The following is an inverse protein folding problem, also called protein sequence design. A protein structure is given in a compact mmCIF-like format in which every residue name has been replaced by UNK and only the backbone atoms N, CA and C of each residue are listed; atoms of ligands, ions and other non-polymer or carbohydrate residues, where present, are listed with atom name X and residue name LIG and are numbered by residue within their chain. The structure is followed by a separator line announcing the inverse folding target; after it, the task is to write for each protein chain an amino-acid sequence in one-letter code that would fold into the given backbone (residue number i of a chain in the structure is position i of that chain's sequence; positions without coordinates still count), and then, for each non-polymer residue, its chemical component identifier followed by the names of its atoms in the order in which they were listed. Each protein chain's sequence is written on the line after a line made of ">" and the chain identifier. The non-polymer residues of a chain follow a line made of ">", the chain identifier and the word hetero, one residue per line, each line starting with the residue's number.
data_IF_114061487463
#
_entry.id   IF_114061487463
#
_cell.length_a   1.000
_cell.length_b   1.000
_cell.length_c   1.000
_cell.angle_alpha   90.00
_cell.angle_beta   90.00
_cell.angle_gamma   90.00
#
_symmetry.space_group_name_H-M   'P 1'
#
loop_
_entity.id
_entity.type
_entity.pdbx_description
1 polymer ?
#
# COMPACT_ATOMS: atom_id res chain seq x y z
N UNK A 1 18.56 7.74 -7.46
CA UNK A 1 18.29 5.99 -6.59
C UNK A 1 18.68 6.42 -4.92
N UNK A 2 19.64 6.94 -4.24
CA UNK A 2 20.26 7.58 -3.08
C UNK A 2 18.29 8.62 -2.23
N UNK A 3 17.55 9.74 -3.40
CA UNK A 3 16.78 10.18 -2.62
C UNK A 3 15.42 9.09 -2.65
N UNK A 4 15.12 8.19 -3.72
CA UNK A 4 14.12 7.19 -3.57
C UNK A 4 14.31 6.34 -2.23
N UNK A 5 14.96 6.24 -1.93
CA UNK A 5 15.65 5.40 -0.59
C UNK A 5 15.10 6.75 0.66
N UNK A 6 15.64 7.34 0.68
CA UNK A 6 15.99 8.62 1.86
C UNK A 6 14.16 8.85 1.98
N UNK A 7 13.22 8.80 0.87
CA UNK A 7 11.87 8.83 0.84
C UNK A 7 11.05 7.86 1.57
N UNK A 8 11.69 6.52 0.85
CA UNK A 8 11.12 5.25 1.45
C UNK A 8 11.42 4.90 3.43
N UNK A 9 12.84 5.67 3.44
CA UNK A 9 13.16 5.50 5.16
C UNK A 9 12.13 6.17 5.60
N UNK A 10 11.81 7.87 5.24
CA UNK A 10 10.99 8.55 5.94
C UNK A 10 9.56 8.17 6.00
N UNK A 11 8.98 7.32 4.92
CA UNK A 11 8.07 6.69 4.73
C UNK A 11 7.74 5.66 6.04
N UNK A 12 8.59 4.85 5.90
CA UNK A 12 8.83 3.60 7.35
C UNK A 12 8.89 4.81 8.65
N UNK A 13 9.51 5.66 8.90
CA UNK A 13 9.03 6.54 9.88
C UNK A 13 7.91 6.59 10.53
N UNK A 14 7.83 7.11 9.03
CA UNK A 14 5.56 7.64 9.62
C UNK A 14 4.86 6.67 10.01
N UNK A 15 4.99 5.41 9.04
CA UNK A 15 4.32 4.33 9.83
C UNK A 15 4.63 4.34 11.33
N UNK A 16 5.77 4.10 11.88
CA UNK A 16 5.91 3.70 13.22
C UNK A 16 5.79 4.64 14.18
N UNK A 17 5.27 6.04 13.73
CA UNK A 17 4.62 6.81 14.27
C UNK A 17 3.23 6.71 14.00
N UNK A 18 2.61 5.96 13.15
CA UNK A 18 1.41 5.84 12.92
C UNK A 18 0.74 7.03 11.95
N UNK A 19 1.27 7.62 11.29
CA UNK A 19 1.16 8.86 10.52
C UNK A 19 0.81 8.34 9.22
N UNK A 20 0.07 7.76 8.69
CA UNK A 20 -0.48 6.86 7.47
C UNK A 20 -0.31 7.20 6.20
N UNK A 21 -1.01 8.88 6.57
CA UNK A 21 -1.01 9.72 5.10
C UNK A 21 0.09 10.16 5.15
N UNK A 22 1.15 10.90 5.47
CA UNK A 22 2.26 11.41 4.98
C UNK A 22 3.26 10.28 4.85
N UNK A 23 2.69 8.98 5.20
CA UNK A 23 4.07 7.99 4.94
C UNK A 23 3.20 7.65 3.40
N UNK A 24 2.01 7.57 3.08
CA UNK A 24 1.57 7.25 1.77
C UNK A 24 2.36 8.52 0.37
N UNK A 25 2.58 9.41 1.14
CA UNK A 25 3.09 10.83 0.15
C UNK A 25 4.92 10.67 0.05
N UNK A 26 5.17 10.05 1.41
CA UNK A 26 6.52 9.77 1.32
C UNK A 26 6.91 8.65 -0.02
N UNK A 27 6.07 7.56 0.19
CA UNK A 27 6.30 6.50 -0.08
C UNK A 27 5.82 6.63 -1.93
N UNK A 28 4.97 7.71 -2.46
CA UNK A 28 4.33 8.09 -3.60
C UNK A 28 5.32 8.72 -4.36
N UNK A 29 6.27 10.02 -3.47
CA UNK A 29 7.64 10.71 -4.11
C UNK A 29 8.72 9.10 -4.65
N UNK A 30 8.69 8.53 -3.21
CA UNK A 30 9.61 7.30 -3.57
C UNK A 30 9.08 6.46 -4.85
N UNK A 31 8.25 6.17 -5.18
CA UNK A 31 7.81 5.30 -6.47
C UNK A 31 8.16 6.17 -7.53
N UNK A 32 7.66 7.30 -7.58
CA UNK A 32 7.89 8.08 -9.17
C UNK A 32 9.50 8.44 -9.05
N UNK A 33 10.15 8.03 -8.25
CA UNK A 33 12.01 8.12 -8.97
C UNK A 33 12.24 6.86 -8.92
N UNK A 34 12.16 5.75 -8.06
CA UNK A 34 12.18 3.89 -7.93
C UNK A 34 11.07 3.28 -7.84
N UNK A 35 10.45 2.34 -8.74
CA UNK A 35 9.27 1.15 -8.61
C UNK A 35 10.22 0.38 -7.85
N UNK A 36 9.64 -0.12 -6.63
CA UNK A 36 10.29 -0.98 -5.76
C UNK A 36 9.29 -1.65 -5.19
N UNK A 37 9.23 -3.30 -4.85
CA UNK A 37 7.89 -4.28 -4.69
C UNK A 37 7.67 -3.75 -2.89
N UNK A 38 8.72 -3.71 -2.16
CA UNK A 38 8.93 -3.51 -0.53
C UNK A 38 7.84 -2.24 -0.15
N UNK A 39 8.38 -0.97 -1.50
CA UNK A 39 7.55 0.38 -1.06
C UNK A 39 6.35 0.21 -1.83
N UNK A 40 5.57 -0.38 -2.52
CA UNK A 40 4.51 -0.49 -2.97
C UNK A 40 3.70 -1.45 -1.59
N UNK A 41 4.22 -2.32 -1.05
CA UNK A 41 4.00 -3.14 -0.26
C UNK A 41 3.69 -2.48 1.02
N UNK A 42 4.32 -1.39 1.32
CA UNK A 42 4.59 -0.93 2.65
C UNK A 42 3.15 0.40 2.32
N UNK A 43 3.73 1.09 1.23
CA UNK A 43 2.21 2.36 0.79
C UNK A 43 0.84 1.36 0.94
N UNK A 44 0.94 0.23 0.51
CA UNK A 44 -0.41 -1.05 0.76
C UNK A 44 -1.03 -0.38 2.01
N UNK A 45 -0.07 -1.29 2.96
CA UNK A 45 -0.22 -1.64 4.17
C UNK A 45 -1.28 0.28 4.89
N UNK A 46 -0.39 1.23 4.66
CA UNK A 46 -0.99 3.01 4.94
C UNK A 46 -2.03 2.62 4.14
N UNK A 47 -2.61 2.31 2.89
CA UNK A 47 -3.71 2.27 2.80
C UNK A 47 -4.77 1.48 3.35
N UNK A 48 -4.54 0.40 3.83
CA UNK A 48 -5.47 -0.51 4.43
C UNK A 48 -5.88 0.28 5.48
N UNK A 49 -4.70 0.52 6.62
CA UNK A 49 -4.89 1.57 7.85
C UNK A 49 -6.22 2.68 7.85
N UNK A 50 -5.67 3.22 6.50
CA UNK A 50 -6.74 4.17 5.90
C UNK A 50 -7.93 3.95 5.10
N UNK A 51 -8.10 2.69 5.17
CA UNK A 51 -9.41 1.83 4.63
C UNK A 51 -9.93 2.41 3.21
N UNK A 52 -8.85 2.86 2.92
CA UNK A 52 -8.50 3.41 1.25
C UNK A 52 -7.99 1.82 0.13
N UNK A 53 -9.50 0.79 0.55
CA UNK A 53 -9.05 -0.55 0.26
C UNK A 53 -8.70 -0.72 -1.46
N UNK A 54 -9.18 0.08 -2.23
CA UNK A 54 -9.07 -0.22 -3.74
C UNK A 54 -7.70 0.44 -4.31
N UNK A 55 -6.98 1.42 -3.81
CA UNK A 55 -5.59 1.79 -3.65
C UNK A 55 -5.17 0.88 -2.85
N UNK A 56 -5.14 0.39 -1.95
CA UNK A 56 -4.03 -0.81 -1.35
C UNK A 56 -3.78 -2.59 -2.04
N UNK A 57 -5.10 -2.60 -2.88
CA UNK A 57 -5.19 -3.67 -3.85
C UNK A 57 -4.45 -3.43 -5.04
N UNK A 58 -4.01 -2.51 -5.25
CA UNK A 58 -3.61 -2.03 -6.53
C UNK A 58 -2.86 -2.24 -6.58
N UNK A 59 -1.90 -1.54 -5.21
CA UNK A 59 -0.52 -1.74 -4.91
C UNK A 59 -0.01 -2.63 -4.46
N UNK A 60 -1.05 -3.35 -4.04
CA UNK A 60 -0.18 -5.03 -4.04
C UNK A 60 -0.12 -5.56 -5.35
N UNK A 61 -1.31 -5.24 -6.03
CA UNK A 61 -0.97 -5.95 -7.62
C UNK A 61 0.48 -5.27 -8.37
N UNK A 62 0.91 -4.00 -7.66
CA UNK A 62 1.72 -3.13 -8.66
C UNK A 62 3.40 -4.21 -7.76
N UNK A 63 2.96 -4.50 -6.85
CA UNK A 63 3.85 -5.06 -5.90
C UNK A 63 4.21 -6.53 -6.68
N UNK A 64 2.93 -7.24 -6.96
CA UNK A 64 3.34 -9.02 -7.16
C UNK A 64 3.82 -8.64 -8.72
N UNK A 65 3.46 -7.66 -9.61
CA UNK A 65 4.11 -7.86 -10.61
C UNK A 65 5.84 -7.95 -10.79
N UNK A 66 6.29 -6.90 -9.84
CA UNK A 66 7.77 -6.78 -9.49
C UNK A 66 7.97 -8.49 -8.24
N UNK A 67 7.31 -8.93 -7.74
CA UNK A 67 7.60 -9.56 -7.10
C UNK A 67 6.40 -10.73 -6.97
N UNK A 68 6.23 -12.08 -7.79
CA UNK A 68 4.99 -12.74 -7.45
C UNK A 68 4.98 -13.54 -6.28
N UNK A 69 5.83 -13.53 -5.54
CA UNK A 69 5.85 -14.39 -4.76
C UNK A 69 5.67 -13.89 -3.28
N UNK A 70 5.77 -12.70 -3.22
CA UNK A 70 5.45 -11.41 -2.02
C UNK A 70 4.28 -12.20 -1.25
N UNK A 71 4.57 -12.98 -0.13
CA UNK A 71 3.65 -13.25 0.79
C UNK A 71 2.92 -11.76 1.23
N UNK A 72 3.85 -11.25 1.82
CA UNK A 72 3.00 -9.93 2.51
C UNK A 72 2.04 -9.35 1.46
N UNK A 73 2.26 -8.84 -0.06
CA UNK A 73 1.45 -8.34 -0.98
C UNK A 73 0.09 -9.18 -1.00
N UNK A 74 0.54 -10.22 -1.46
CA UNK A 74 -0.61 -11.32 -1.17
C UNK A 74 -1.87 -11.22 -0.58
N UNK A 75 -0.69 -11.56 0.79
CA UNK A 75 -2.28 -11.25 2.27
C UNK A 75 -3.02 -9.96 2.24
N UNK A 76 -2.04 -8.80 2.15
CA UNK A 76 -2.80 -7.40 2.18
C UNK A 76 -3.55 -7.12 1.07
N UNK A 77 -3.92 -7.91 -0.33
CA UNK A 77 -4.41 -7.71 -1.48
C UNK A 77 -5.54 -8.60 -0.84
N UNK A 78 -5.77 -9.73 -0.66
CA UNK A 78 -7.03 -10.56 -0.22
C UNK A 78 -7.39 -9.86 0.73
N UNK A 79 -6.76 -9.29 1.96
CA UNK A 79 -7.49 -8.28 3.12
C UNK A 79 -8.02 -7.01 2.46
N UNK A 80 -7.44 -6.46 1.35
CA UNK A 80 -7.74 -5.31 0.54
C UNK A 80 -9.53 -5.80 -0.02
N UNK A 81 -9.00 -6.87 -0.83
CA UNK A 81 -10.36 -7.52 -1.57
C UNK A 81 -11.52 -7.76 -0.59
N UNK A 82 -11.32 -8.46 0.24
CA UNK A 82 -12.30 -9.11 1.24
C UNK A 82 -12.98 -7.76 1.78
N UNK A 83 -12.35 -6.81 2.29
CA UNK A 83 -13.68 -5.30 2.84
C UNK A 83 -13.46 -4.17 2.01
N UNK A 84 -13.50 -4.74 0.56
CA UNK A 84 -14.27 -4.04 -0.61
C UNK A 84 -15.23 -4.90 -0.96
N UNK A 85 -15.64 -6.29 -1.04
CA UNK A 85 -16.55 -6.99 -1.28
C UNK A 85 -17.62 -6.68 -0.11
N UNK A 86 -17.50 -6.85 1.27
CA UNK A 86 -18.23 -6.24 2.30
C UNK A 86 -18.64 -4.99 1.88
N UNK A 87 -17.95 -4.09 2.08
CA UNK A 87 -18.52 -2.42 1.38
C UNK A 87 -19.79 -2.10 0.17
N UNK A 88 -19.35 -3.26 -0.71
CA UNK A 88 -20.09 -3.57 -1.90
C UNK A 88 -21.66 -3.87 -1.62
N UNK A 89 -21.41 -5.01 -0.67
CA UNK A 89 -22.55 -5.71 -0.27
C UNK A 89 -23.73 -4.76 0.45
N UNK A 90 -22.97 -4.24 1.62
CA UNK A 90 -23.58 -3.39 2.72
C UNK A 90 -24.12 -2.29 1.31
N UNK A 91 -23.90 -1.75 0.38
CA UNK A 91 -24.28 -0.38 -0.36
C UNK A 91 -25.38 -1.15 -0.96
N UNK A 92 -25.78 -2.35 -1.41
CA UNK A 92 -26.64 -2.93 -2.21
C UNK A 92 -28.32 -3.26 -1.51
N UNK A 93 -27.57 -3.67 -0.17
CA UNK A 93 -28.30 -3.85 0.78
C UNK A 93 -29.69 -2.49 1.38
N UNK A 94 -29.50 -1.04 0.69
CA UNK A 94 -30.58 -0.15 0.66
C UNK A 94 -30.75 -0.15 -0.63
#
# INVERSE_FOLDING_TARGET
>A
MERARMLKEEGNELVKKGNHKKAVEKYSESLKLNKECATYTNRALCYLSLKQYKEAAQDCTEALKLDPKNVKALYRRAQALKELKVSQEFLKGF
#
